data_IF_215714085424
#
_entry.id   IF_215714085424
#
_cell.length_a   1.000
_cell.length_b   1.000
_cell.length_c   1.000
_cell.angle_alpha   90.00
_cell.angle_beta   90.00
_cell.angle_gamma   90.00
#
_symmetry.space_group_name_H-M   'P 1'
#
loop_
_entity.id
_entity.type
_entity.pdbx_description
1 polymer ?
#
# COMPACT_ATOMS: atom_id res chain seq x y z
N UNK A 1 4.59 11.00 10.74
CA UNK A 1 5.10 11.75 11.89
C UNK A 1 6.01 11.05 12.37
N UNK A 2 6.96 12.30 13.58
CA UNK A 2 8.38 11.70 14.25
C UNK A 2 7.85 10.93 15.49
N UNK A 3 8.01 9.66 15.78
CA UNK A 3 7.60 8.56 16.39
C UNK A 3 6.56 7.68 15.99
N UNK A 4 6.31 7.81 14.80
CA UNK A 4 5.33 6.82 14.04
C UNK A 4 5.65 5.67 14.38
N UNK A 5 5.10 4.06 13.95
CA UNK A 5 5.77 2.88 13.62
C UNK A 5 5.59 2.53 12.02
N UNK A 6 6.66 1.69 11.95
CA UNK A 6 6.58 1.09 10.68
C UNK A 6 5.36 0.34 10.04
N UNK A 7 4.62 -0.46 11.24
CA UNK A 7 3.35 -0.54 10.98
C UNK A 7 2.23 0.28 10.81
N UNK A 8 2.20 1.50 11.10
CA UNK A 8 1.39 2.99 10.93
C UNK A 8 0.75 3.06 9.44
N UNK A 9 2.27 2.53 8.81
CA UNK A 9 1.69 2.91 7.10
C UNK A 9 1.35 1.40 6.79
N UNK A 10 1.04 0.73 6.95
CA UNK A 10 0.02 -0.15 6.55
C UNK A 10 -1.18 -0.12 7.48
N UNK A 11 -1.44 0.50 8.43
CA UNK A 11 -2.30 0.26 9.18
C UNK A 11 -3.20 1.59 8.59
N UNK A 12 -2.69 2.88 8.11
CA UNK A 12 -3.25 4.03 7.21
C UNK A 12 -3.75 3.44 5.62
N UNK A 13 -2.78 2.86 5.45
CA UNK A 13 -3.33 2.40 4.15
C UNK A 13 -4.74 1.41 3.91
N UNK A 14 -4.78 0.86 4.48
CA UNK A 14 -5.53 -0.50 5.36
C UNK A 14 -7.11 0.10 5.42
N UNK A 15 -7.01 1.60 6.55
CA UNK A 15 -8.29 2.31 6.39
C UNK A 15 -9.05 3.19 5.21
N UNK A 16 -7.97 3.60 4.60
CA UNK A 16 -8.21 4.33 2.80
C UNK A 16 -8.78 2.90 2.10
N UNK A 17 -8.46 1.72 2.10
CA UNK A 17 -8.51 0.79 1.32
C UNK A 17 -10.13 0.54 1.69
N UNK A 18 -10.40 -0.10 3.34
CA UNK A 18 -11.44 -0.74 3.47
C UNK A 18 -12.60 0.40 3.50
N UNK A 19 -12.11 1.64 3.47
CA UNK A 19 -13.65 2.71 3.65
C UNK A 19 -14.14 2.86 1.74
N UNK A 20 -13.04 2.55 0.57
CA UNK A 20 -13.18 1.94 -0.40
C UNK A 20 -13.91 1.43 -0.62
N UNK A 21 -13.56 0.05 -0.37
CA UNK A 21 -14.48 -1.09 -0.61
C UNK A 21 -15.60 -0.95 -0.05
N UNK A 22 -15.87 -0.55 1.35
CA UNK A 22 -17.02 -0.60 1.71
C UNK A 22 -17.88 0.50 0.70
N UNK A 23 -18.07 1.62 0.09
CA UNK A 23 -18.17 2.67 -0.72
C UNK A 23 -19.14 1.93 -1.94
N UNK A 24 -17.72 0.79 -2.24
CA UNK A 24 -17.91 0.33 -3.48
C UNK A 24 -19.58 -0.90 -2.72
N UNK A 25 -19.89 -1.07 -1.80
CA UNK A 25 -20.63 -2.19 -1.10
C UNK A 25 -19.93 -3.86 -0.99
N UNK A 26 -18.45 -3.93 -1.38
CA UNK A 26 -17.94 -4.55 -1.49
C UNK A 26 -18.04 -5.50 0.19
N UNK A 27 -17.28 -4.46 1.52
CA UNK A 27 -17.25 -5.65 2.61
C UNK A 27 -18.79 -5.76 3.01
N UNK A 28 -18.49 -7.04 3.64
CA UNK A 28 -19.59 -7.59 3.62
C UNK A 28 -19.92 -7.25 5.14
N UNK A 29 -18.91 -6.70 6.22
CA UNK A 29 -18.88 -6.01 7.73
C UNK A 29 -18.88 -4.36 7.86
N UNK A 30 -18.83 -3.84 8.91
CA UNK A 30 -18.42 -2.74 9.03
C UNK A 30 -17.01 -2.39 9.18
N UNK A 31 -16.32 -1.17 8.62
CA UNK A 31 -15.21 -0.68 7.99
C UNK A 31 -14.01 -0.82 9.11
N UNK A 32 -14.86 -0.60 10.85
CA UNK A 32 -14.19 -1.11 11.88
C UNK A 32 -13.66 -2.86 12.12
N UNK A 33 -14.71 -3.44 11.73
CA UNK A 33 -14.81 -4.79 11.50
C UNK A 33 -13.80 -5.25 10.98
N UNK A 34 -13.98 -4.98 9.66
CA UNK A 34 -12.68 -4.79 8.42
C UNK A 34 -11.53 -5.35 8.80
N UNK A 35 -10.72 -3.96 9.38
CA UNK A 35 -9.87 -3.31 9.89
C UNK A 35 -9.16 -4.39 11.09
N UNK A 36 -10.22 -4.38 12.20
CA UNK A 36 -9.87 -5.29 13.37
C UNK A 36 -9.14 -6.65 13.14
N UNK A 37 -8.37 -6.59 13.98
CA UNK A 37 -7.43 -8.01 14.37
C UNK A 37 -7.93 -9.16 14.19
N UNK A 38 -9.43 -9.38 14.12
CA UNK A 38 -9.92 -10.55 14.18
C UNK A 38 -10.85 -11.00 12.84
N UNK A 39 -11.05 -9.46 12.28
CA UNK A 39 -11.85 -9.67 11.45
C UNK A 39 -11.34 -9.56 9.86
N UNK A 40 -10.26 -8.63 9.75
CA UNK A 40 -9.69 -9.04 8.59
C UNK A 40 -10.05 -8.62 6.64
N UNK A 41 -11.06 -8.66 6.13
CA UNK A 41 -11.76 -8.67 5.63
C UNK A 41 -11.15 -8.11 4.18
N UNK A 42 -10.65 -6.93 4.51
CA UNK A 42 -10.29 -6.29 3.38
C UNK A 42 -8.90 -7.00 2.49
N UNK A 43 -8.50 -8.07 3.26
CA UNK A 43 -7.40 -9.03 3.14
C UNK A 43 -7.48 -9.79 2.05
N UNK A 44 -8.77 -9.94 1.71
CA UNK A 44 -8.97 -10.93 0.00
C UNK A 44 -8.89 -10.31 -0.40
N UNK A 45 -8.53 -8.81 -0.93
CA UNK A 45 -8.30 -7.94 -1.99
C UNK A 45 -6.89 -7.23 -1.84
N UNK A 46 -6.47 -7.11 -0.79
CA UNK A 46 -5.05 -6.77 -0.41
C UNK A 46 -4.29 -7.89 0.49
N UNK A 47 -3.50 -8.98 -0.37
CA UNK A 47 -3.18 -10.04 0.79
C UNK A 47 -1.66 -9.51 1.10
N UNK A 48 -0.99 -8.87 0.72
CA UNK A 48 0.36 -8.74 1.33
C UNK A 48 0.51 -7.56 2.68
N UNK A 49 1.76 -7.10 3.01
CA UNK A 49 1.73 -6.01 3.76
C UNK A 49 2.36 -4.98 2.48
N UNK A 50 1.70 -3.32 2.95
CA UNK A 50 1.81 -2.08 2.31
C UNK A 50 3.36 -1.82 2.09
N UNK A 51 4.20 -2.25 2.69
CA UNK A 51 5.97 -1.63 2.92
C UNK A 51 6.90 -2.69 2.97
N UNK A 52 8.35 -2.49 2.93
CA UNK A 52 9.49 -3.85 3.05
C UNK A 52 10.32 -2.15 2.92
N UNK A 53 11.58 -2.36 3.95
CA UNK A 53 12.55 -1.87 3.89
C UNK A 53 13.37 -2.23 2.51
N UNK A 54 13.60 -1.21 2.13
CA UNK A 54 15.44 -1.24 0.93
C UNK A 54 16.34 -1.23 1.19
N UNK A 55 17.30 -1.78 1.63
CA UNK A 55 18.74 -1.77 1.83
C UNK A 55 19.61 -1.96 0.89
N UNK A 56 20.68 -3.70 1.33
CA UNK A 56 21.52 -4.69 0.65
C UNK A 56 20.38 -5.24 -0.13
N UNK A 57 19.52 -6.15 0.46
CA UNK A 57 18.27 -6.60 -0.55
C UNK A 57 16.85 -5.61 -1.09
N UNK A 58 16.17 -6.54 -1.72
CA UNK A 58 14.21 -5.48 -2.09
C UNK A 58 13.67 -5.59 -1.42
N UNK A 59 13.77 -6.73 -0.31
CA UNK A 59 12.81 -7.04 1.27
C UNK A 59 14.28 -7.20 2.06
N UNK A 60 15.13 -6.13 2.37
CA UNK A 60 15.82 -5.94 3.36
C UNK A 60 15.38 -5.92 4.43
N UNK A 61 16.12 -6.78 5.30
CA UNK A 61 16.05 -7.59 7.16
C UNK A 61 14.46 -8.20 7.43
N UNK A 62 13.76 -8.56 5.88
CA UNK A 62 12.43 -8.91 6.13
C UNK A 62 12.42 -10.77 7.37
N UNK A 63 13.61 -11.13 7.86
CA UNK A 63 13.61 -11.86 8.81
C UNK A 63 13.88 -11.66 10.21
N UNK A 64 13.57 -9.83 10.72
CA UNK A 64 14.01 -9.68 11.46
C UNK A 64 13.08 -10.00 12.11
N UNK A 65 12.94 -9.65 13.70
CA UNK A 65 11.75 -9.96 15.02
C UNK A 65 10.73 -8.60 14.47
N UNK A 66 9.36 -8.79 14.85
CA UNK A 66 8.44 -8.27 14.75
C UNK A 66 8.74 -6.38 15.66
N UNK A 67 9.40 -6.62 16.86
CA UNK A 67 9.54 -5.38 17.82
C UNK A 67 10.76 -4.54 16.81
N UNK A 68 11.84 -5.01 15.98
CA UNK A 68 12.79 -4.83 15.39
C UNK A 68 12.22 -4.25 14.01
N UNK A 69 11.20 -4.75 13.32
CA UNK A 69 11.08 -4.59 12.15
C UNK A 69 9.45 -3.66 12.20
N UNK A 70 7.78 -4.17 12.08
CA UNK A 70 6.98 -4.04 12.52
C UNK A 70 6.25 -2.42 13.08
N UNK A 71 7.09 -3.22 14.74
CA UNK A 71 7.31 -2.28 15.73
C UNK A 71 8.11 -1.09 16.25
N UNK A 72 9.20 -1.26 14.91
CA UNK A 72 10.12 -0.40 15.01
C UNK A 72 9.68 1.56 14.84
N UNK A 73 10.20 2.34 15.52
CA UNK A 73 10.37 3.62 15.07
C UNK A 73 10.44 4.08 13.78
N UNK A 74 9.99 4.09 13.07
CA UNK A 74 11.04 5.21 11.66
C UNK A 74 11.78 6.04 12.37
N UNK A 75 13.03 6.43 11.45
CA UNK A 75 13.65 6.81 11.89
C UNK A 75 15.08 7.75 10.47
N UNK A 76 15.18 8.44 11.13
CA UNK A 76 16.19 9.54 9.92
C UNK A 76 17.37 8.50 9.26
N UNK A 77 17.10 7.93 7.80
CA UNK A 77 17.86 7.58 7.08
C UNK A 77 17.43 5.87 6.83
N UNK A 78 16.01 5.57 6.97
CA UNK A 78 15.24 4.42 6.77
C UNK A 78 14.51 4.74 5.76
N UNK A 79 14.90 3.81 4.09
CA UNK A 79 14.19 3.67 2.94
C UNK A 79 13.08 2.51 2.52
N UNK A 80 12.27 2.70 2.61
CA UNK A 80 10.81 1.78 2.14
C UNK A 80 9.77 2.11 1.39
N UNK A 81 9.42 0.76 0.92
CA UNK A 81 8.15 1.04 0.22
C UNK A 81 6.79 1.57 0.55
N UNK A 82 6.17 2.18 0.15
CA UNK A 82 4.70 2.36 0.32
C UNK A 82 3.74 1.50 -0.76
N UNK A 83 3.17 0.48 -0.80
CA UNK A 83 2.87 -0.05 -1.93
C UNK A 83 1.59 -0.74 -1.86
N UNK A 84 0.62 -0.02 -1.57
CA UNK A 84 -1.12 -0.54 -1.30
C UNK A 84 -1.69 -0.97 -2.89
N UNK A 85 -2.33 -1.74 -3.11
CA UNK A 85 -3.09 -2.61 -4.11
C UNK A 85 -4.14 -3.24 -3.81
N UNK A 86 -5.16 -3.43 -4.94
CA UNK A 86 -6.14 -4.09 -4.70
C UNK A 86 -6.54 -5.34 -6.27
N UNK A 87 -6.74 -6.50 -5.92
CA UNK A 87 -6.68 -7.28 -6.72
C UNK A 87 -7.70 -8.00 -6.90
N UNK A 88 -8.63 -8.13 -7.80
CA UNK A 88 -9.70 -8.66 -7.87
C UNK A 88 -9.31 -9.85 -8.89
N UNK A 89 -9.84 -11.05 -8.13
CA UNK A 89 -9.34 -12.17 -8.81
C UNK A 89 -11.02 -12.86 -9.80
N UNK A 90 -10.51 -12.92 -11.05
CA UNK A 90 -11.08 -13.46 -12.17
C UNK A 90 -12.81 -14.63 -11.25
N UNK A 91 -12.16 -14.99 -10.70
CA UNK A 91 -13.22 -16.26 -10.33
C UNK A 91 -14.11 -16.12 -8.65
N UNK A 92 -13.80 -14.41 -8.48
CA UNK A 92 -13.89 -13.95 -7.19
C UNK A 92 -16.11 -13.65 -7.36
N UNK A 93 -16.72 -14.33 -6.65
CA UNK A 93 -18.33 -14.26 -6.96
C UNK A 93 -18.53 -13.00 -6.25
N UNK A 94 -17.58 -12.36 -5.11
CA UNK A 94 -17.93 -11.23 -4.39
C UNK A 94 -17.25 -10.21 -4.90
N UNK A 95 -16.83 -10.35 -5.92
CA UNK A 95 -16.92 -8.88 -6.89
C UNK A 95 -17.57 -8.72 -7.98
N UNK A 96 -17.52 -7.84 -8.18
CA UNK A 96 -18.59 -6.98 -9.44
C UNK A 96 -17.99 -8.16 -10.73
N UNK A 97 -18.69 -8.18 -11.56
CA UNK A 97 -18.22 -8.94 -13.04
C UNK A 97 -17.19 -8.32 -13.58
N UNK A 98 -17.96 -6.51 -13.79
CA UNK A 98 -16.72 -5.35 -14.30
C UNK A 98 -15.84 -5.58 -13.99
N UNK A 99 -15.24 -5.03 -12.34
CA UNK A 99 -13.98 -5.44 -11.70
C UNK A 99 -13.39 -6.86 -11.72
N UNK A 100 -13.75 -8.21 -12.10
CA UNK A 100 -12.94 -9.30 -11.80
C UNK A 100 -11.51 -9.12 -12.48
N UNK A 101 -10.71 -9.59 -12.29
CA UNK A 101 -9.28 -9.87 -13.31
C UNK A 101 -8.44 -8.66 -13.02
N UNK A 102 -9.42 -7.35 -12.35
CA UNK A 102 -8.60 -6.10 -12.56
C UNK A 102 -8.12 -6.14 -11.66
N UNK A 103 -6.23 -6.30 -11.49
CA UNK A 103 -5.22 -5.59 -10.26
C UNK A 103 -4.48 -4.07 -10.00
N UNK A 104 -4.49 -3.56 -9.61
CA UNK A 104 -3.41 -2.04 -9.61
C UNK A 104 -2.94 -2.35 -8.12
N UNK A 105 -1.72 -1.71 -7.91
CA UNK A 105 -0.95 -1.50 -6.94
C UNK A 105 -0.38 -0.19 -7.74
N UNK A 106 0.16 0.59 -6.55
CA UNK A 106 0.64 1.83 -6.88
C UNK A 106 1.86 2.03 -5.75
N UNK A 107 3.32 1.90 -6.26
CA UNK A 107 4.09 2.10 -5.18
C UNK A 107 5.25 3.22 -5.32
N UNK A 108 5.56 3.69 -4.31
CA UNK A 108 6.36 4.84 -3.90
C UNK A 108 7.51 4.57 -3.10
N UNK A 109 8.87 4.81 -3.37
CA UNK A 109 9.84 4.90 -2.14
C UNK A 109 9.96 5.95 -1.68
N UNK A 110 10.23 5.82 -0.23
CA UNK A 110 10.23 6.59 0.73
C UNK A 110 11.75 6.50 1.30
N UNK A 111 11.80 7.95 1.22
CA UNK A 111 13.11 8.05 2.56
C UNK A 111 12.87 9.01 3.77
N UNK A 112 13.13 8.36 4.79
CA UNK A 112 12.90 9.26 6.00
C UNK A 112 14.32 10.37 6.39
N UNK A 113 14.21 11.95 6.41
CA UNK A 113 15.37 12.39 6.10
C UNK A 113 15.94 12.38 7.29
N UNK A 114 16.53 13.52 7.87
CA UNK A 114 17.51 13.73 8.79
C UNK A 114 16.54 14.54 10.12
N UNK A 115 15.54 15.83 9.51
CA UNK A 115 14.54 16.03 9.77
C UNK A 115 13.51 15.45 10.74
N UNK A 116 13.58 14.09 9.90
CA UNK A 116 12.42 13.47 10.64
C UNK A 116 11.36 13.04 9.59
N UNK A 117 11.45 14.26 8.28
CA UNK A 117 10.29 13.80 7.70
C UNK A 117 10.10 12.90 6.45
N UNK A 118 9.21 12.36 5.80
CA UNK A 118 8.95 11.67 4.80
C UNK A 118 9.58 12.48 3.60
N UNK A 119 10.07 11.76 2.74
CA UNK A 119 10.50 12.34 1.45
C UNK A 119 10.15 11.34 0.29
N UNK A 120 9.30 11.45 -0.49
CA UNK A 120 9.42 10.42 -1.57
C UNK A 120 10.15 10.79 -2.71
N UNK A 121 11.21 9.42 -2.95
CA UNK A 121 12.13 9.58 -4.27
C UNK A 121 11.17 8.98 -5.34
N UNK A 122 10.36 8.53 -5.48
CA UNK A 122 9.89 8.56 -6.80
C UNK A 122 9.20 9.50 -7.34
N UNK A 123 8.89 10.44 -6.59
CA UNK A 123 8.11 12.12 -6.65
C UNK A 123 7.71 11.93 -8.91
N UNK A 124 8.66 11.87 -9.50
CA UNK A 124 8.23 12.60 -11.27
C UNK A 124 7.83 11.33 -11.27
N UNK A 125 7.56 10.21 -10.93
CA UNK A 125 6.18 8.59 -11.63
C UNK A 125 5.43 9.39 -11.40
N UNK A 126 4.64 9.52 -12.31
CA UNK A 126 3.19 9.50 -12.89
C UNK A 126 2.44 8.55 -11.63
N UNK A 127 0.97 8.60 -11.38
CA UNK A 127 -0.10 7.77 -10.49
C UNK A 127 -1.13 8.26 -10.61
N UNK A 128 -1.54 9.16 -11.36
CA UNK A 128 -2.80 9.36 -11.58
C UNK A 128 -3.32 8.69 -13.06
N UNK A 129 -4.71 8.30 -12.85
CA UNK A 129 -5.05 8.32 -14.06
C UNK A 129 -4.79 8.99 -15.47
N UNK A 130 -4.94 10.55 -15.46
CA UNK A 130 -4.69 10.96 -16.36
C UNK A 130 -3.26 11.25 -17.15
N UNK A 131 -2.51 11.15 -15.92
CA UNK A 131 -0.77 11.76 -15.98
C UNK A 131 -0.30 10.08 -16.71
N UNK A 132 -0.36 8.83 -15.92
CA UNK A 132 -0.21 7.42 -16.60
C UNK A 132 -0.37 7.77 -17.99
N UNK A 133 -1.85 7.97 -18.71
CA UNK A 133 -2.80 7.88 -19.96
C UNK A 133 -1.44 8.76 -20.53
N UNK A 134 -1.51 9.77 -20.23
CA UNK A 134 -0.54 10.86 -21.14
C UNK A 134 0.87 10.71 -20.85
N UNK A 135 1.39 9.89 -20.50
CA UNK A 135 2.72 9.33 -20.38
C UNK A 135 2.88 8.00 -21.03
N UNK A 136 2.05 7.21 -21.16
CA UNK A 136 1.81 6.49 -21.97
C UNK A 136 2.28 6.99 -23.43
N UNK A 137 0.82 7.73 -23.66
CA UNK A 137 0.89 8.41 -25.17
C UNK A 137 1.83 8.62 -25.29
N UNK A 138 2.54 9.62 -24.81
CA UNK A 138 4.23 10.41 -25.18
C UNK A 138 5.24 9.68 -25.50
N UNK A 139 5.43 8.47 -24.55
CA UNK A 139 6.06 7.24 -25.13
C UNK A 139 5.69 6.39 -26.17
N UNK A 140 4.98 6.22 -26.70
CA UNK A 140 4.27 5.64 -27.76
C UNK A 140 3.99 6.46 -28.70
N UNK A 141 4.81 7.66 -29.12
CA UNK A 141 4.85 8.57 -30.19
C UNK A 141 3.21 9.27 -30.87
N UNK A 142 2.37 8.94 -29.57
CA UNK A 142 0.77 9.07 -29.97
C UNK A 142 0.47 10.47 -29.47
#
# INVERSE_FOLDING_TARGET
EPGALFRDVHDAAMEVLAHHLDEWGMLPVSVEEAISEEGQQHRRWMPHGTSHHLGLDVHDCAQAKKELYLDAELKPGMVFTIEPGLYFNQDDLAVPEELRGIGVRIEDDIVITADGKAQRLSEDIPRTVEAVEAWIADVQGK
#
